data_IF_467130323919
#
_entry.id   IF_467130323919
#
_cell.length_a   1.000
_cell.length_b   1.000
_cell.length_c   1.000
_cell.angle_alpha   90.00
_cell.angle_beta   90.00
_cell.angle_gamma   90.00
#
_symmetry.space_group_name_H-M   'P 1'
#
loop_
_entity.id
_entity.type
_entity.pdbx_description
1 polymer ?
#
# COMPACT_ATOMS: atom_id res chain seq x y z
N UNK A 1 -29.11 -13.49 2.37
CA UNK A 1 -29.92 -13.14 4.08
C UNK A 1 -28.70 -13.98 5.05
N UNK A 2 -27.79 -14.02 5.80
CA UNK A 2 -27.14 -14.28 6.65
C UNK A 2 -25.66 -15.41 6.03
N UNK A 3 -24.66 -14.48 6.31
CA UNK A 3 -23.28 -14.71 6.43
C UNK A 3 -22.11 -13.49 6.81
N UNK A 4 -22.97 -12.23 7.14
CA UNK A 4 -22.17 -11.36 7.84
C UNK A 4 -22.02 -11.06 9.27
N UNK A 5 -22.26 -11.83 10.10
CA UNK A 5 -22.20 -11.38 11.69
C UNK A 5 -21.19 -11.78 12.35
N UNK A 6 -20.02 -13.09 11.27
CA UNK A 6 -18.62 -13.32 11.88
C UNK A 6 -17.50 -12.52 12.02
N UNK A 7 -17.33 -11.30 10.99
CA UNK A 7 -15.98 -10.54 10.83
C UNK A 7 -16.63 -9.42 11.90
N UNK A 8 -17.90 -8.83 12.09
CA UNK A 8 -17.76 -7.99 13.59
C UNK A 8 -17.38 -8.33 14.45
N UNK A 9 -17.39 -9.63 14.92
CA UNK A 9 -17.13 -10.40 16.43
C UNK A 9 -15.50 -10.10 16.71
N UNK A 10 -14.63 -10.58 15.74
CA UNK A 10 -13.22 -10.55 15.59
C UNK A 10 -12.76 -8.98 16.27
N UNK A 11 -13.35 -8.08 15.30
CA UNK A 11 -12.92 -6.66 15.89
C UNK A 11 -13.25 -5.83 17.25
N UNK A 12 -14.87 -6.68 18.35
CA UNK A 12 -14.71 -6.01 19.39
C UNK A 12 -13.48 -6.68 20.31
N UNK A 13 -13.32 -8.15 19.93
CA UNK A 13 -11.98 -8.22 21.00
C UNK A 13 -10.65 -7.63 21.19
N UNK A 14 -10.00 -6.81 20.44
CA UNK A 14 -8.75 -5.51 20.51
C UNK A 14 -9.25 -4.65 21.38
N UNK A 15 -10.53 -4.30 21.06
CA UNK A 15 -11.00 -3.20 21.99
C UNK A 15 -11.93 -3.36 23.46
N UNK A 16 -12.17 -4.72 24.16
CA UNK A 16 -11.76 -4.73 25.17
C UNK A 16 -10.68 -4.63 26.02
N UNK A 17 -9.54 -4.57 25.68
CA UNK A 17 -8.31 -5.05 26.38
C UNK A 17 -7.74 -3.15 26.99
N UNK A 18 -8.01 -2.33 25.57
CA UNK A 18 -8.16 -1.35 26.03
C UNK A 18 -8.40 -0.72 27.50
N UNK A 19 -9.77 -0.67 27.78
CA UNK A 19 -10.83 -0.39 28.16
C UNK A 19 -11.17 -1.10 29.72
N UNK A 20 -10.30 -1.68 30.29
CA UNK A 20 -10.18 -2.08 31.28
C UNK A 20 -8.91 -2.00 32.40
N UNK A 21 -8.72 -0.49 32.58
CA UNK A 21 -7.50 -0.63 33.82
C UNK A 21 -8.46 0.01 34.75
N UNK A 22 -8.98 -0.65 35.64
CA UNK A 22 -9.44 0.01 36.79
C UNK A 22 -8.40 0.60 38.01
N UNK A 23 -8.32 1.48 38.41
CA UNK A 23 -7.26 2.03 39.11
C UNK A 23 -7.89 3.32 39.79
N UNK A 24 -8.27 3.35 41.00
CA UNK A 24 -9.17 4.67 41.82
C UNK A 24 -8.93 3.91 43.13
N UNK A 25 -9.10 4.77 43.92
CA UNK A 25 -8.75 6.01 44.06
C UNK A 25 -8.47 6.44 46.00
N UNK A 26 -7.73 7.10 46.37
CA UNK A 26 -7.29 7.83 47.69
C UNK A 26 -5.91 8.35 47.86
N UNK A 27 -5.95 9.81 48.28
CA UNK A 27 -5.50 10.24 49.51
C UNK A 27 -6.70 11.74 49.61
N UNK A 28 -7.03 11.29 51.09
CA UNK A 28 -7.61 12.13 51.80
C UNK A 28 -7.77 13.62 52.07
N UNK A 29 -8.11 14.57 51.81
CA UNK A 29 -7.30 15.72 52.93
C UNK A 29 -7.79 15.75 54.57
N UNK A 30 -6.76 15.57 54.92
CA UNK A 30 -7.24 16.07 56.92
C UNK A 30 -5.68 17.18 56.56
N UNK A 31 -6.27 18.64 56.79
CA UNK A 31 -5.94 19.31 57.31
C UNK A 31 -6.49 20.47 57.92
N UNK A 32 -6.92 19.83 59.32
CA UNK A 32 -7.27 21.22 60.64
C UNK A 32 -6.86 22.55 59.90
N UNK A 33 -8.11 23.24 59.62
CA UNK A 33 -7.18 24.33 59.94
C UNK A 33 -7.48 24.84 61.57
N UNK A 34 -5.69 25.15 61.65
CA UNK A 34 -5.52 26.00 62.85
C UNK A 34 -5.31 27.79 62.84
N UNK A 35 -6.23 28.18 63.05
CA UNK A 35 -6.24 29.65 63.55
C UNK A 35 -5.38 30.04 64.32
N UNK A 36 -4.15 30.26 64.47
CA UNK A 36 -3.56 30.51 65.99
C UNK A 36 -3.48 32.15 65.28
N UNK A 37 -4.86 32.69 66.30
CA UNK A 37 -5.01 33.83 66.20
C UNK A 37 -3.82 35.00 66.86
N UNK A 38 -3.16 35.48 65.81
CA UNK A 38 -2.29 36.08 67.12
C UNK A 38 -2.81 37.36 67.32
N UNK A 39 -4.02 37.26 68.49
CA UNK A 39 -4.57 38.57 68.93
C UNK A 39 -3.24 38.58 70.06
N UNK A 40 -2.83 40.50 68.93
CA UNK A 40 -1.61 41.03 70.08
C UNK A 40 -2.18 41.29 71.00
N UNK A 41 -2.21 40.64 72.41
CA UNK A 41 -3.66 41.41 73.43
C UNK A 41 -2.49 42.95 73.63
N UNK A 42 -2.96 44.11 73.55
CA UNK A 42 -2.56 45.31 73.93
C UNK A 42 -2.42 45.12 75.56
N UNK A 43 -1.45 45.20 75.90
CA UNK A 43 -0.92 45.49 77.48
C UNK A 43 -0.85 46.85 77.23
N UNK A 44 -1.38 47.74 78.26
CA UNK A 44 -1.14 49.21 78.20
C UNK A 44 0.31 49.65 78.77
N UNK A 45 0.73 50.34 77.44
CA UNK A 45 2.30 50.78 77.50
C UNK A 45 2.32 51.83 78.45
N UNK A 46 2.56 51.21 79.64
CA UNK A 46 3.15 52.02 80.30
C UNK A 46 4.01 52.99 80.24
N UNK A 47 3.49 54.48 80.19
CA UNK A 47 4.35 55.43 79.79
C UNK A 47 6.12 55.10 80.34
N UNK A 48 6.55 54.75 79.27
CA UNK A 48 8.02 55.10 80.15
C UNK A 48 8.38 56.15 80.33
N UNK A 49 9.47 56.32 81.57
CA UNK A 49 9.70 57.22 82.62
C UNK A 49 10.43 57.61 81.56
N UNK A 50 10.82 57.95 80.68
CA UNK A 50 12.15 58.58 79.22
C UNK A 50 12.06 59.43 78.47
N UNK A 51 10.90 60.04 79.17
CA UNK A 51 10.15 61.18 78.07
C UNK A 51 11.14 62.27 77.38
N UNK A 52 11.66 62.63 78.60
CA UNK A 52 12.77 63.93 78.77
C UNK A 52 13.62 64.34 78.85
N UNK A 53 14.44 62.50 78.49
CA UNK A 53 16.27 62.06 78.11
C UNK A 53 16.41 62.80 77.13
N UNK A 54 16.85 64.17 76.58
CA UNK A 54 17.64 64.44 75.53
C UNK A 54 18.33 63.09 74.97
N UNK A 55 18.76 62.43 75.09
CA UNK A 55 19.79 61.24 74.26
C UNK A 55 18.68 60.36 73.80
N UNK A 56 17.54 60.07 74.73
CA UNK A 56 16.60 58.93 74.41
C UNK A 56 15.54 59.73 73.34
N UNK A 57 15.29 60.85 73.31
CA UNK A 57 14.55 61.62 72.20
C UNK A 57 15.38 61.96 70.75
N UNK A 58 16.62 61.85 71.06
CA UNK A 58 17.52 62.31 69.63
C UNK A 58 17.59 60.77 69.24
N UNK A 59 17.42 59.25 69.64
CA UNK A 59 17.41 58.00 69.50
C UNK A 59 16.06 57.62 68.19
N UNK A 60 14.70 58.63 68.89
CA UNK A 60 14.19 58.30 68.88
C UNK A 60 13.44 59.11 67.32
N UNK A 61 13.77 60.22 66.89
CA UNK A 61 13.83 61.32 66.32
C UNK A 61 14.45 60.37 65.12
N UNK A 62 15.91 59.95 65.36
CA UNK A 62 16.57 59.08 64.28
C UNK A 62 16.18 57.73 63.80
N UNK A 63 15.47 57.30 64.52
CA UNK A 63 14.18 55.89 64.22
C UNK A 63 13.32 56.07 63.66
N UNK A 64 12.43 56.98 64.06
CA UNK A 64 11.48 57.90 63.14
C UNK A 64 12.06 57.91 61.55
N UNK A 65 12.79 58.87 61.77
CA UNK A 65 13.46 59.39 60.52
C UNK A 65 14.06 58.12 59.47
N UNK A 66 14.90 56.91 60.01
CA UNK A 66 15.05 55.84 59.26
C UNK A 66 13.92 54.99 59.15
N UNK A 67 13.25 55.01 59.93
CA UNK A 67 11.79 54.59 59.89
C UNK A 67 10.81 54.79 58.54
N UNK A 68 10.54 56.02 58.14
CA UNK A 68 10.17 56.74 57.20
C UNK A 68 10.97 56.40 56.05
N UNK A 69 12.18 57.12 56.04
CA UNK A 69 13.09 56.63 54.55
C UNK A 69 12.84 55.01 54.19
N UNK A 70 13.02 53.85 54.98
CA UNK A 70 12.41 52.51 54.74
C UNK A 70 11.28 52.22 54.44
N UNK A 71 10.08 53.16 54.43
CA UNK A 71 8.80 52.66 54.40
C UNK A 71 7.99 53.36 52.75
N UNK A 72 9.10 54.61 52.89
CA UNK A 72 8.69 55.20 51.31
C UNK A 72 10.16 54.22 50.34
N UNK A 73 10.99 53.72 50.54
CA UNK A 73 11.76 52.89 49.79
C UNK A 73 10.69 51.54 49.55
N UNK A 74 10.46 50.91 50.49
CA UNK A 74 9.01 49.86 50.42
C UNK A 74 8.49 50.12 49.01
N UNK A 75 7.58 51.47 49.60
CA UNK A 75 6.53 51.60 48.74
C UNK A 75 6.73 52.02 47.24
N UNK A 76 7.62 52.40 47.14
CA UNK A 76 8.44 52.25 45.54
C UNK A 76 8.80 51.03 45.21
N UNK A 77 9.26 50.30 45.96
CA UNK A 77 9.66 49.13 45.56
C UNK A 77 8.49 48.31 44.88
N UNK A 78 7.41 48.22 45.89
CA UNK A 78 6.14 47.60 45.81
C UNK A 78 5.26 48.04 44.47
N UNK A 79 5.03 49.76 44.49
CA UNK A 79 4.59 50.02 43.04
C UNK A 79 5.38 49.57 41.53
N UNK A 80 6.36 49.67 41.79
CA UNK A 80 7.45 49.10 40.34
C UNK A 80 6.89 47.55 40.25
N UNK A 81 7.56 46.69 41.33
CA UNK A 81 7.11 45.44 41.16
C UNK A 81 5.22 45.06 40.72
N UNK A 82 4.57 45.96 41.10
CA UNK A 82 3.42 46.06 40.83
C UNK A 82 2.83 46.03 39.47
N UNK A 83 3.48 47.30 38.74
CA UNK A 83 3.57 48.13 37.33
C UNK A 83 4.14 46.42 36.65
N UNK A 84 5.53 46.06 36.74
CA UNK A 84 6.17 44.97 36.13
C UNK A 84 5.28 43.71 35.84
N UNK A 85 4.67 43.49 37.11
CA UNK A 85 3.67 42.47 37.00
C UNK A 85 2.62 42.50 36.14
N UNK A 86 1.61 43.44 36.10
CA UNK A 86 0.31 43.87 35.15
C UNK A 86 0.83 44.33 34.00
N UNK A 87 2.23 44.85 33.35
CA UNK A 87 2.77 44.73 32.09
C UNK A 87 2.92 43.42 31.09
N UNK A 88 3.86 42.36 32.50
CA UNK A 88 3.75 41.27 32.16
C UNK A 88 2.55 40.34 31.61
N UNK A 89 1.89 39.97 32.50
CA UNK A 89 0.20 39.67 32.18
C UNK A 89 0.10 40.21 31.64
N UNK A 90 -0.22 41.47 30.98
CA UNK A 90 -0.82 42.18 29.59
C UNK A 90 0.19 41.74 28.26
N UNK A 91 0.75 41.69 28.41
CA UNK A 91 1.92 41.17 27.51
C UNK A 91 1.74 39.29 26.53
N UNK A 92 1.52 38.55 28.42
CA UNK A 92 0.99 37.01 28.17
C UNK A 92 -0.31 37.35 27.07
N UNK A 93 -0.98 37.45 27.69
CA UNK A 93 -2.86 37.85 27.02
C UNK A 93 -2.39 38.04 25.75
N UNK A 94 -1.87 39.42 25.47
CA UNK A 94 -1.55 39.55 24.03
C UNK A 94 -1.23 38.53 23.09
N UNK A 95 -0.12 38.04 22.89
CA UNK A 95 0.50 36.55 22.73
C UNK A 95 -0.66 35.66 22.64
N UNK A 96 -1.43 35.25 23.74
CA UNK A 96 -1.95 34.03 23.55
C UNK A 96 -3.30 34.13 22.66
N UNK A 97 -3.61 35.51 22.32
CA UNK A 97 -4.64 36.04 21.95
C UNK A 97 -4.39 35.91 20.11
N UNK A 98 -3.12 36.40 19.99
CA UNK A 98 -2.62 36.34 18.54
C UNK A 98 -2.40 35.24 18.23
N UNK A 99 -1.64 33.88 18.96
CA UNK A 99 -1.93 32.48 18.55
C UNK A 99 -2.77 31.64 18.11
N UNK A 100 -3.94 32.31 19.07
CA UNK A 100 -4.97 31.36 18.71
C UNK A 100 -5.87 31.81 17.75
N UNK A 101 -5.79 33.51 17.22
CA UNK A 101 -6.04 33.79 15.98
C UNK A 101 -5.37 33.07 14.88
N UNK A 102 -4.25 32.67 15.23
CA UNK A 102 -3.29 32.34 13.92
C UNK A 102 -4.14 31.18 13.49
N UNK A 103 -3.83 30.05 15.08
CA UNK A 103 -4.10 28.66 14.85
C UNK A 103 -6.22 28.64 14.49
N UNK A 104 -6.54 29.29 14.54
CA UNK A 104 -8.26 29.71 14.08
C UNK A 104 -7.93 29.84 12.25
N UNK A 105 -7.45 30.55 11.85
CA UNK A 105 -7.27 31.00 10.55
C UNK A 105 -6.82 30.36 9.66
N UNK A 106 -5.50 29.31 10.28
CA UNK A 106 -4.81 28.40 9.52
C UNK A 106 -5.90 26.82 9.32
N UNK A 107 -7.11 26.73 10.37
CA UNK A 107 -7.29 25.57 10.56
C UNK A 107 -8.85 25.44 9.58
N UNK A 108 -8.99 26.63 9.66
CA UNK A 108 -10.17 27.14 8.64
C UNK A 108 -9.89 27.21 7.15
N UNK A 109 -8.58 27.45 6.82
CA UNK A 109 -7.95 27.71 5.61
C UNK A 109 -7.56 26.36 5.35
N UNK A 110 -6.66 25.13 6.49
CA UNK A 110 -7.14 23.66 5.89
C UNK A 110 -8.25 22.89 5.97
N UNK A 111 -9.06 23.67 6.46
CA UNK A 111 -10.52 22.94 6.20
C UNK A 111 -11.25 23.00 4.70
N UNK A 112 -11.26 24.46 4.79
CA UNK A 112 -11.91 24.69 3.09
C UNK A 112 -10.64 24.38 2.09
N UNK A 113 -9.21 23.51 2.33
CA UNK A 113 -8.52 23.36 1.35
C UNK A 113 -8.64 21.95 1.14
N UNK A 114 -8.89 21.07 2.10
CA UNK A 114 -9.19 19.87 2.69
C UNK A 114 -10.16 19.39 1.28
N UNK A 115 -12.01 20.00 1.87
CA UNK A 115 -13.03 19.94 1.22
C UNK A 115 -12.88 20.09 -0.27
N UNK A 116 -11.77 21.02 -0.66
CA UNK A 116 -11.24 21.53 -1.66
C UNK A 116 -10.96 20.41 -2.83
N UNK A 117 -9.85 19.53 -2.12
CA UNK A 117 -9.33 18.10 -2.93
C UNK A 117 -9.57 17.21 -2.44
N UNK A 118 -11.04 17.14 -1.52
CA UNK A 118 -12.05 15.97 -1.67
C UNK A 118 -12.72 15.85 -3.10
N UNK A 119 -13.04 16.74 -3.50
CA UNK A 119 -13.90 16.93 -5.15
C UNK A 119 -12.97 16.36 -6.08
N UNK A 120 -11.45 16.57 -6.28
CA UNK A 120 -11.20 16.08 -6.91
C UNK A 120 -10.40 15.05 -6.56
N UNK A 121 -9.97 13.99 -5.78
CA UNK A 121 -9.40 12.92 -5.14
C UNK A 121 -10.85 11.51 -5.32
N UNK A 122 -12.00 12.03 -5.38
CA UNK A 122 -12.93 11.43 -6.09
C UNK A 122 -13.05 10.43 -7.46
N UNK A 123 -11.93 10.88 -8.41
CA UNK A 123 -11.26 10.29 -9.64
C UNK A 123 -10.47 9.80 -9.48
N UNK A 124 -9.35 10.09 -8.88
CA UNK A 124 -8.18 9.33 -8.54
C UNK A 124 -8.42 7.85 -7.83
N UNK A 125 -9.21 7.86 -6.99
CA UNK A 125 -9.49 7.06 -6.36
C UNK A 125 -10.21 5.06 -7.24
N UNK A 126 -11.24 6.33 -8.25
CA UNK A 126 -11.95 5.16 -9.38
C UNK A 126 -11.05 4.87 -10.62
N UNK A 127 -10.00 5.82 -11.04
CA UNK A 127 -9.10 5.41 -11.99
C UNK A 127 -7.79 4.46 -11.90
N UNK A 128 -7.81 4.17 -10.78
CA UNK A 128 -6.28 3.54 -10.79
C UNK A 128 -6.99 2.38 -10.62
N UNK A 129 -8.01 1.75 -9.86
CA UNK A 129 -8.64 0.30 -10.29
C UNK A 129 -9.08 0.21 -11.57
N UNK A 130 -9.68 1.26 -12.59
CA UNK A 130 -10.27 0.91 -13.55
C UNK A 130 -9.27 0.54 -14.64
N UNK A 131 -7.65 1.59 -14.67
CA UNK A 131 -6.97 1.44 -15.37
C UNK A 131 -6.23 0.08 -15.63
N UNK A 132 -5.56 -0.26 -14.04
CA UNK A 132 -5.18 -1.25 -13.71
C UNK A 132 -5.57 -2.55 -14.63
N UNK A 133 -7.34 -3.11 -14.07
CA UNK A 133 -7.54 -3.81 -14.83
C UNK A 133 -7.65 -3.98 -16.31
N UNK A 134 -8.12 -3.21 -16.90
CA UNK A 134 -7.76 -3.19 -18.42
C UNK A 134 -6.70 -3.18 -19.00
N UNK A 135 -5.26 -2.65 -18.70
CA UNK A 135 -4.06 -3.24 -18.71
C UNK A 135 -3.80 -5.01 -18.46
N UNK A 136 -4.23 -5.34 -17.43
CA UNK A 136 -4.22 -6.56 -17.22
C UNK A 136 -4.88 -7.25 -18.43
N UNK A 137 -6.23 -7.11 -18.61
CA UNK A 137 -6.77 -7.67 -19.82
C UNK A 137 -5.99 -7.68 -20.93
N UNK A 138 -5.85 -6.59 -21.41
CA UNK A 138 -4.80 -6.28 -22.72
C UNK A 138 -3.67 -7.01 -22.92
N UNK A 139 -2.71 -7.46 -21.63
CA UNK A 139 -1.78 -8.03 -21.47
C UNK A 139 -1.79 -9.67 -21.51
N UNK A 140 -3.07 -9.75 -20.71
CA UNK A 140 -3.41 -11.77 -21.06
C UNK A 140 -3.69 -11.65 -22.34
N UNK A 141 -4.78 -10.84 -23.04
CA UNK A 141 -5.02 -11.20 -24.25
C UNK A 141 -3.36 -11.36 -25.34
N UNK A 142 -2.53 -10.32 -25.23
CA UNK A 142 -1.13 -10.67 -25.83
C UNK A 142 -0.57 -11.87 -25.48
N UNK A 143 -0.55 -11.91 -24.01
CA UNK A 143 0.21 -13.51 -23.74
C UNK A 143 -0.32 -14.50 -24.12
N UNK A 144 -1.48 -14.93 -24.07
CA UNK A 144 -2.49 -16.00 -25.10
C UNK A 144 -2.15 -15.96 -25.89
N UNK A 145 -2.30 -14.81 -27.41
CA UNK A 145 -1.84 -14.67 -28.57
C UNK A 145 -0.32 -15.11 -28.57
N UNK A 146 0.69 -15.01 -28.25
CA UNK A 146 1.79 -15.28 -28.54
C UNK A 146 1.97 -16.71 -27.37
N UNK A 147 1.17 -17.06 -26.83
CA UNK A 147 1.34 -18.48 -26.28
C UNK A 147 1.16 -19.98 -27.92
N UNK A 148 -0.28 -18.91 -28.15
CA UNK A 148 -0.91 -20.07 -29.13
C UNK A 148 0.49 -20.05 -29.75
N UNK A 149 1.59 -19.30 -31.18
CA UNK A 149 1.83 -18.76 -31.96
C UNK A 149 3.32 -19.99 -31.34
N UNK A 150 3.76 -19.70 -29.80
CA UNK A 150 4.83 -20.77 -29.48
C UNK A 150 4.45 -22.21 -29.72
N UNK A 151 3.04 -22.28 -29.16
CA UNK A 151 2.73 -23.73 -29.47
C UNK A 151 2.38 -24.43 -30.74
N UNK A 152 2.17 -23.26 -32.05
CA UNK A 152 2.55 -23.69 -33.37
C UNK A 152 3.83 -24.02 -33.46
N UNK A 153 4.95 -23.54 -33.62
CA UNK A 153 6.17 -23.44 -34.08
C UNK A 153 6.17 -24.65 -33.22
N UNK A 154 6.36 -25.16 -31.78
CA UNK A 154 7.18 -26.07 -31.41
C UNK A 154 6.08 -27.47 -32.30
N UNK A 155 5.04 -27.19 -32.41
CA UNK A 155 4.04 -28.31 -32.89
C UNK A 155 4.91 -29.22 -34.45
N UNK A 156 4.93 -27.71 -35.03
CA UNK A 156 5.66 -28.34 -36.33
C UNK A 156 6.81 -29.13 -36.45
N UNK A 157 7.67 -28.11 -35.41
CA UNK A 157 8.96 -29.06 -34.74
C UNK A 157 8.92 -30.07 -34.87
N UNK A 158 8.05 -30.84 -33.39
CA UNK A 158 7.95 -32.33 -33.51
C UNK A 158 7.36 -33.19 -34.23
N UNK A 159 6.46 -32.14 -35.02
CA UNK A 159 5.93 -33.29 -36.32
C UNK A 159 6.83 -32.80 -37.43
N UNK A 160 7.93 -32.95 -37.61
CA UNK A 160 8.47 -32.63 -38.42
C UNK A 160 9.78 -33.79 -38.01
N UNK A 161 10.19 -33.10 -36.59
CA UNK A 161 11.23 -34.67 -35.64
C UNK A 161 10.82 -36.15 -36.19
N UNK A 162 9.57 -35.91 -35.85
CA UNK A 162 8.70 -37.91 -35.87
C UNK A 162 8.43 -38.48 -37.15
N UNK A 163 8.28 -37.30 -38.04
CA UNK A 163 8.61 -37.61 -39.45
C UNK A 163 9.89 -37.91 -39.99
N UNK A 164 10.66 -37.44 -40.15
CA UNK A 164 12.18 -38.04 -39.87
C UNK A 164 12.35 -39.31 -39.17
N UNK A 165 11.81 -39.19 -38.51
CA UNK A 165 12.20 -40.80 -37.38
C UNK A 165 11.37 -42.11 -37.96
N UNK A 166 10.25 -41.88 -38.53
CA UNK A 166 9.39 -42.26 -38.86
C UNK A 166 9.88 -42.97 -40.42
N UNK A 167 10.48 -42.29 -41.24
CA UNK A 167 11.28 -41.99 -42.59
C UNK A 167 12.56 -43.10 -42.55
N UNK A 168 13.17 -43.01 -41.59
CA UNK A 168 14.51 -43.64 -41.78
C UNK A 168 14.21 -45.06 -41.37
N UNK A 169 12.98 -45.27 -40.79
CA UNK A 169 12.70 -47.05 -40.41
C UNK A 169 12.02 -47.81 -41.84
N UNK A 170 11.70 -46.96 -42.21
CA UNK A 170 11.26 -47.59 -44.14
C UNK A 170 12.09 -48.27 -44.75
N UNK A 171 11.68 -49.70 -45.33
CA UNK A 171 12.96 -50.75 -45.13
C UNK A 171 13.94 -50.13 -46.23
N UNK A 172 13.54 -49.72 -47.56
CA UNK A 172 13.88 -48.91 -48.81
C UNK A 172 15.01 -47.99 -48.38
N UNK A 173 14.63 -46.79 -47.52
CA UNK A 173 15.31 -45.98 -47.10
C UNK A 173 16.35 -46.32 -45.66
N UNK A 174 16.37 -47.08 -45.21
CA UNK A 174 17.58 -47.81 -44.47
C UNK A 174 19.04 -47.32 -45.02
N UNK A 175 18.68 -47.98 -47.00
CA UNK A 175 20.08 -48.14 -47.29
C UNK A 175 20.65 -46.31 -47.17
N UNK A 176 19.91 -45.57 -46.84
CA UNK A 176 20.10 -44.13 -47.23
C UNK A 176 19.99 -42.94 -46.11
N UNK A 177 20.39 -43.95 -44.78
CA UNK A 177 20.67 -43.30 -43.63
C UNK A 177 21.59 -42.04 -43.65
N UNK A 178 22.68 -42.32 -44.43
CA UNK A 178 23.74 -41.64 -44.73
C UNK A 178 23.04 -39.38 -45.18
N UNK A 179 22.12 -39.44 -45.55
CA UNK A 179 20.99 -38.51 -45.81
C UNK A 179 20.98 -37.70 -44.79
N UNK A 180 21.13 -36.28 -44.59
CA UNK A 180 20.52 -34.92 -43.75
C UNK A 180 19.28 -35.00 -44.33
N UNK A 181 18.83 -35.78 -43.63
CA UNK A 181 16.86 -35.91 -43.65
C UNK A 181 16.36 -34.18 -43.46
N UNK A 182 16.97 -33.88 -42.17
CA UNK A 182 16.14 -32.71 -42.14
C UNK A 182 16.08 -30.94 -42.86
N UNK A 183 16.89 -31.30 -43.96
CA UNK A 183 17.42 -30.38 -45.26
C UNK A 183 16.27 -30.72 -46.17
N UNK A 184 16.29 -31.39 -46.31
CA UNK A 184 14.73 -32.21 -47.46
C UNK A 184 13.23 -32.17 -46.50
N UNK A 185 13.19 -32.69 -45.44
CA UNK A 185 11.47 -32.57 -44.87
C UNK A 185 11.71 -31.03 -43.78
N UNK A 186 10.58 -30.34 -44.24
CA UNK A 186 10.09 -29.40 -43.93
C UNK A 186 8.51 -28.69 -43.13
N UNK A 187 8.34 -27.72 -42.85
CA UNK A 187 7.03 -27.12 -42.66
C UNK A 187 5.53 -27.44 -43.79
N UNK A 188 6.43 -27.75 -45.35
CA UNK A 188 5.50 -27.07 -46.04
C UNK A 188 5.61 -28.49 -46.67
N UNK A 189 6.05 -29.94 -46.55
CA UNK A 189 5.89 -31.27 -47.30
C UNK A 189 5.76 -32.36 -45.81
N UNK A 190 6.02 -32.00 -44.71
CA UNK A 190 5.99 -33.39 -43.68
C UNK A 190 4.60 -33.92 -43.84
N UNK A 191 3.21 -32.90 -44.10
CA UNK A 191 1.99 -33.42 -43.47
C UNK A 191 1.22 -34.44 -44.82
N UNK A 192 2.15 -34.18 -45.86
CA UNK A 192 1.33 -34.71 -47.08
C UNK A 192 2.20 -35.64 -47.83
N UNK A 193 1.38 -37.01 -48.11
CA UNK A 193 2.48 -37.89 -49.23
C UNK A 193 2.72 -37.81 -50.41
N UNK A 194 2.54 -36.65 -50.90
CA UNK A 194 2.57 -36.08 -52.42
C UNK A 194 4.48 -35.03 -52.03
N UNK A 195 4.42 -34.67 -50.81
CA UNK A 195 5.16 -33.76 -50.37
C UNK A 195 6.57 -34.53 -49.74
N UNK A 196 6.43 -35.56 -49.21
CA UNK A 196 6.80 -36.46 -48.72
C UNK A 196 7.85 -36.94 -49.55
N UNK A 197 6.72 -37.64 -50.62
CA UNK A 197 7.36 -38.19 -52.03
C UNK A 197 8.17 -37.77 -52.76
N UNK A 198 8.26 -35.90 -53.00
CA UNK A 198 8.98 -35.64 -53.64
C UNK A 198 9.93 -35.10 -52.66
N UNK A 199 10.37 -34.92 -51.27
CA UNK A 199 11.34 -34.62 -50.46
C UNK A 199 12.47 -35.47 -50.14
N UNK A 200 11.79 -36.98 -51.06
CA UNK A 200 12.66 -38.43 -50.21
C UNK A 200 12.77 -38.57 -51.87
N UNK A 201 11.88 -38.20 -52.79
CA UNK A 201 13.05 -38.45 -54.37
C UNK A 201 14.25 -37.57 -54.47
N UNK A 202 13.85 -35.99 -54.00
CA UNK A 202 15.20 -35.16 -54.26
C UNK A 202 16.58 -35.58 -53.24
N UNK A 203 15.65 -36.20 -52.23
CA UNK A 203 17.06 -36.62 -50.77
C UNK A 203 17.50 -37.72 -52.17
N UNK A 204 17.38 -38.88 -52.31
CA UNK A 204 17.86 -39.49 -53.15
C UNK A 204 18.56 -39.52 -53.89
N UNK A 205 18.23 -38.12 -54.95
CA UNK A 205 18.75 -37.33 -56.06
C UNK A 205 19.82 -36.84 -55.71
N UNK A 206 19.94 -36.63 -54.61
CA UNK A 206 21.13 -35.54 -54.07
C UNK A 206 22.32 -36.60 -53.37
N UNK A 207 22.49 -38.00 -53.88
CA UNK A 207 23.32 -38.74 -53.61
C UNK A 207 24.13 -39.02 -55.20
N UNK A 208 23.83 -38.45 -56.20
CA UNK A 208 24.52 -38.64 -57.57
C UNK A 208 23.89 -39.52 -58.17
N UNK A 209 22.88 -40.23 -58.06
CA UNK A 209 22.28 -41.03 -58.37
C UNK A 209 21.00 -40.58 -58.36
N UNK A 210 20.10 -40.93 -59.83
CA UNK A 210 18.19 -40.36 -59.92
C UNK A 210 17.80 -41.36 -60.66
N UNK A 211 16.07 -41.18 -60.24
CA UNK A 211 15.41 -41.99 -60.90
C UNK A 211 15.43 -41.66 -61.98
N UNK A 212 15.23 -42.15 -63.34
CA UNK A 212 15.26 -43.72 -63.38
C UNK A 212 16.33 -44.89 -63.31
N UNK A 213 17.37 -44.78 -62.68
CA UNK A 213 18.45 -46.06 -62.45
C UNK A 213 17.74 -47.04 -62.18
N UNK A 214 17.93 -48.10 -63.06
CA UNK A 214 16.69 -49.17 -63.20
C UNK A 214 17.48 -50.74 -61.79
N UNK A 215 18.47 -50.57 -61.93
CA UNK A 215 19.29 -51.27 -60.81
C UNK A 215 19.78 -51.10 -59.25
N UNK A 216 20.02 -52.28 -58.45
CA UNK A 216 20.70 -52.26 -57.23
C UNK A 216 19.46 -51.36 -56.16
N UNK A 217 19.92 -50.48 -55.10
CA UNK A 217 18.99 -50.42 -54.23
C UNK A 217 18.24 -48.78 -54.32
N UNK A 218 18.48 -48.47 -55.95
CA UNK A 218 17.76 -46.72 -56.60
C UNK A 218 16.80 -47.72 -57.05
N UNK A 219 16.89 -48.31 -57.98
CA UNK A 219 15.94 -49.03 -58.48
C UNK A 219 14.84 -49.16 -57.71
N UNK A 220 14.62 -50.41 -56.49
CA UNK A 220 14.52 -50.41 -55.47
C UNK A 220 13.73 -49.08 -54.58
N UNK A 221 13.91 -48.01 -54.79
CA UNK A 221 13.66 -47.17 -53.93
C UNK A 221 13.23 -46.26 -55.22
N UNK A 222 13.06 -46.28 -56.47
CA UNK A 222 12.24 -45.32 -56.98
C UNK A 222 10.77 -46.29 -57.61
N UNK A 223 10.95 -47.52 -57.10
CA UNK A 223 9.99 -48.89 -57.42
C UNK A 223 8.52 -48.28 -56.16
N UNK A 224 9.25 -48.01 -55.18
CA UNK A 224 8.35 -47.71 -53.86
C UNK A 224 7.86 -46.40 -54.09
N UNK A 225 8.88 -45.48 -54.49
CA UNK A 225 8.22 -44.21 -54.88
C UNK A 225 7.03 -44.05 -55.81
N UNK A 226 6.83 -44.58 -56.84
CA UNK A 226 5.93 -44.44 -57.44
C UNK A 226 4.49 -44.96 -56.73
N UNK A 227 4.49 -45.95 -55.74
CA UNK A 227 3.79 -46.19 -54.95
C UNK A 227 3.88 -45.62 -53.37
N UNK A 228 4.16 -44.56 -53.67
CA UNK A 228 4.32 -43.57 -52.31
C UNK A 228 3.15 -43.34 -51.43
N UNK A 229 1.92 -43.70 -51.72
CA UNK A 229 0.62 -43.80 -51.14
C UNK A 229 0.90 -45.05 -49.89
N UNK A 230 1.34 -45.98 -50.04
CA UNK A 230 1.55 -47.03 -49.51
C UNK A 230 2.61 -47.14 -48.34
N UNK A 231 3.67 -45.79 -48.40
CA UNK A 231 4.14 -45.67 -47.70
C UNK A 231 4.48 -44.97 -46.64
N UNK A 232 3.82 -43.82 -47.49
CA UNK A 232 4.00 -42.51 -46.93
C UNK A 232 2.17 -41.96 -46.08
N UNK A 233 1.80 -42.65 -46.43
CA UNK A 233 0.23 -42.29 -45.44
C UNK A 233 0.25 -42.58 -44.25
N UNK A 234 0.44 -43.48 -43.49
CA UNK A 234 1.08 -43.91 -41.68
C UNK A 234 2.10 -42.81 -41.93
N UNK A 235 3.14 -42.44 -42.43
CA UNK A 235 4.07 -41.42 -42.03
C UNK A 235 3.73 -39.48 -42.13
N UNK A 236 2.68 -39.22 -42.85
CA UNK A 236 1.93 -38.03 -42.95
C UNK A 236 1.05 -37.75 -42.30
N UNK A 237 0.34 -38.67 -41.69
CA UNK A 237 -0.47 -39.35 -40.55
C UNK A 237 0.15 -39.09 -39.07
N UNK A 238 1.36 -39.30 -38.53
CA UNK A 238 2.44 -39.73 -37.74
C UNK A 238 2.77 -38.12 -37.61
N UNK A 239 2.84 -37.51 -38.78
CA UNK A 239 3.22 -36.42 -38.27
C UNK A 239 2.14 -35.41 -38.18
N UNK A 240 1.06 -35.29 -38.45
CA UNK A 240 0.08 -34.38 -38.60
C UNK A 240 -0.57 -34.45 -36.84
N UNK A 241 -0.44 -35.92 -36.60
CA UNK A 241 -0.85 -36.62 -35.12
C UNK A 241 -0.39 -35.82 -34.06
N UNK A 242 1.13 -35.98 -34.33
CA UNK A 242 2.04 -35.37 -33.16
C UNK A 242 2.03 -33.99 -33.30
N UNK A 243 1.73 -33.23 -34.53
CA UNK A 243 1.91 -31.76 -34.59
C UNK A 243 0.50 -31.40 -33.80
N UNK A 244 -0.98 -32.03 -33.89
CA UNK A 244 -1.92 -31.54 -33.27
C UNK A 244 -1.65 -31.72 -32.03
N UNK A 245 -1.19 -32.96 -31.57
CA UNK A 245 -0.76 -33.85 -29.97
C UNK A 245 0.00 -32.74 -29.41
N UNK A 246 1.44 -32.42 -29.80
CA UNK A 246 2.14 -31.53 -29.45
C UNK A 246 1.80 -29.73 -28.85
N UNK A 247 0.71 -29.60 -30.18
CA UNK A 247 -0.27 -28.19 -29.98
C UNK A 247 -0.62 -28.09 -29.39
N UNK A 248 -2.13 -28.97 -28.60
CA UNK A 248 -2.80 -29.38 -27.67
C UNK A 248 -2.10 -29.10 -26.10
N UNK A 249 -0.74 -30.01 -26.00
CA UNK A 249 -0.18 -30.25 -25.02
C UNK A 249 0.68 -28.70 -24.34
N UNK A 250 1.22 -28.08 -25.28
CA UNK A 250 2.07 -26.66 -24.91
C UNK A 250 1.06 -25.84 -24.83
N UNK A 251 -0.28 -25.71 -25.76
CA UNK A 251 -1.19 -24.48 -25.75
C UNK A 251 -1.62 -24.70 -23.76
N UNK A 252 -2.21 -25.65 -23.93
CA UNK A 252 -2.54 -26.23 -22.36
C UNK A 252 -1.53 -25.61 -21.51
N UNK A 253 -0.52 -26.20 -21.18
CA UNK A 253 0.82 -25.71 -20.16
C UNK A 253 0.52 -24.12 -20.40
N UNK A 254 0.95 -23.14 -21.76
CA UNK A 254 1.35 -22.24 -21.49
C UNK A 254 0.09 -21.00 -21.25
N UNK A 255 -1.62 -21.47 -22.09
CA UNK A 255 -2.34 -21.03 -21.19
C UNK A 255 -2.92 -21.05 -19.79
N UNK A 256 -2.64 -22.00 -19.04
CA UNK A 256 -2.75 -22.03 -18.21
C UNK A 256 -1.93 -21.48 -17.66
N UNK A 257 -0.61 -21.16 -17.48
CA UNK A 257 0.55 -20.41 -16.66
C UNK A 257 0.33 -19.01 -16.82
N UNK A 258 -0.31 -18.21 -18.41
CA UNK A 258 -1.04 -17.06 -18.10
C UNK A 258 -2.15 -17.16 -17.52
N UNK A 259 -2.86 -17.84 -17.49
CA UNK A 259 -4.07 -17.45 -16.43
C UNK A 259 -3.26 -17.42 -14.75
N UNK A 260 -2.38 -18.15 -14.38
CA UNK A 260 -2.31 -18.19 -13.46
C UNK A 260 -1.68 -16.62 -13.08
N UNK A 261 -0.70 -16.52 -13.99
CA UNK A 261 -0.28 -14.80 -13.68
C UNK A 261 -0.89 -14.15 -13.43
N UNK A 262 -1.78 -14.04 -14.83
CA UNK A 262 -3.23 -13.07 -14.49
C UNK A 262 -4.26 -13.11 -13.02
N UNK A 263 -4.31 -14.06 -12.74
CA UNK A 263 -4.74 -14.05 -11.32
C UNK A 263 -4.18 -13.42 -10.33
N UNK A 264 -2.94 -13.68 -10.37
CA UNK A 264 -2.30 -13.11 -9.05
C UNK A 264 -2.04 -11.92 -9.30
N UNK A 265 -2.35 -11.23 -10.62
CA UNK A 265 -2.14 -9.50 -10.88
C UNK A 265 -3.60 -9.28 -10.08
N UNK A 266 -4.37 -9.74 -10.43
CA UNK A 266 -5.85 -9.62 -10.21
C UNK A 266 -5.95 -9.59 -8.40
N UNK A 267 -5.77 -9.94 -8.30
CA UNK A 267 -5.58 -10.70 -6.58
C UNK A 267 -4.44 -9.32 -6.19
N UNK A 268 -3.14 -9.09 -6.31
CA UNK A 268 -2.37 -7.90 -5.54
C UNK A 268 -3.07 -6.64 -6.09
N UNK A 269 -4.00 -6.68 -7.10
CA UNK A 269 -4.76 -5.45 -7.47
C UNK A 269 -5.81 -5.00 -6.54
N UNK A 270 -6.24 -6.56 -6.22
CA UNK A 270 -7.44 -6.13 -4.85
C UNK A 270 -7.04 -6.06 -3.67
N UNK A 271 -5.96 -6.90 -3.42
CA UNK A 271 -5.10 -6.31 -1.73
C UNK A 271 -5.44 -4.87 -1.62
N UNK A 272 -4.33 -4.15 -2.86
CA UNK A 272 -4.30 -2.65 -2.84
C UNK A 272 -5.13 -2.13 -2.23
N UNK A 273 -7.18 -1.82 -3.34
CA UNK A 273 -7.83 -1.37 -3.24
C UNK A 273 -8.20 -1.58 -1.69
N UNK A 274 -7.96 -2.90 -1.22
CA UNK A 274 -8.84 -2.88 0.38
C UNK A 274 -8.12 -2.46 0.92
N UNK A 275 -6.89 -2.53 0.97
CA UNK A 275 -5.77 -1.63 1.98
C UNK A 275 -6.00 -0.09 1.73
N UNK A 276 -6.02 0.48 0.57
CA UNK A 276 -6.77 1.85 0.29
C UNK A 276 -8.22 2.50 0.75
N UNK A 277 -8.98 1.37 0.98
CA UNK A 277 -10.92 1.37 1.33
C UNK A 277 -10.38 1.52 3.38
N UNK A 278 -9.03 0.63 4.00
CA UNK A 278 -9.46 0.59 5.20
C UNK A 278 -8.30 1.89 5.79
N UNK A 279 -7.73 2.17 5.19
CA UNK A 279 -6.66 3.48 5.49
C UNK A 279 -7.96 5.03 5.56
N UNK A 280 -8.86 5.04 4.50
CA UNK A 280 -9.93 6.12 4.17
C UNK A 280 -10.73 5.79 5.77
N UNK A 281 -11.32 4.37 5.71
CA UNK A 281 -12.13 4.17 7.07
C UNK A 281 -11.55 4.59 8.49
N UNK A 282 -10.34 4.61 8.50
CA UNK A 282 -9.65 4.71 10.04
C UNK A 282 -9.45 6.62 10.11
N UNK A 283 -8.82 6.76 8.68
CA UNK A 283 -8.76 8.24 8.74
C UNK A 283 -10.86 9.05 9.15
N UNK A 284 -11.88 8.22 9.03
CA UNK A 284 -12.54 8.60 8.71
C UNK A 284 -13.26 8.83 10.16
N UNK A 285 -12.89 7.34 10.99
CA UNK A 285 -13.21 7.40 12.45
C UNK A 285 -12.47 8.19 13.13
N UNK A 286 -11.41 8.46 12.75
CA UNK A 286 -10.15 9.58 14.11
C UNK A 286 -10.70 11.02 13.12
N UNK A 287 -11.38 11.35 12.71
CA UNK A 287 -11.97 12.41 12.32
C UNK A 287 -13.32 12.38 12.84
N UNK A 288 -13.99 11.34 12.73
CA UNK A 288 -15.31 11.54 13.74
C UNK A 288 -15.04 11.85 14.97
N UNK A 289 -14.12 11.21 15.85
CA UNK A 289 -13.83 11.34 17.41
C UNK A 289 -13.38 12.56 17.49
N UNK A 290 -12.27 13.10 16.66
CA UNK A 290 -11.79 14.63 16.53
C UNK A 290 -12.72 15.79 16.60
N UNK A 291 -13.92 15.58 15.78
CA UNK A 291 -14.32 16.21 15.66
C UNK A 291 -15.95 16.44 16.73
N UNK A 292 -16.31 15.09 17.86
CA UNK A 292 -16.98 15.09 18.46
C UNK A 292 -16.61 15.56 19.59
N UNK A 293 -14.76 15.82 20.36
CA UNK A 293 -14.06 16.15 21.05
C UNK A 293 -14.26 17.61 20.77
N UNK A 294 -14.28 18.30 19.84
CA UNK A 294 -14.25 19.86 19.33
C UNK A 294 -15.58 20.35 19.78
N UNK A 295 -16.44 19.82 19.59
CA UNK A 295 -18.08 20.34 19.24
C UNK A 295 -18.33 19.81 21.21
N UNK A 296 -17.71 18.85 21.84
CA UNK A 296 -17.98 18.36 23.16
C UNK A 296 -17.56 19.90 24.12
N UNK A 297 -15.90 20.50 23.49
CA UNK A 297 -15.09 21.42 24.39
C UNK A 297 -15.88 22.66 24.40
N UNK A 298 -16.36 23.09 23.03
CA UNK A 298 -17.32 24.10 22.83
C UNK A 298 -18.32 24.33 23.46
N UNK A 299 -19.12 23.21 23.50
CA UNK A 299 -20.33 23.53 24.36
C UNK A 299 -20.06 23.44 25.72
N UNK A 300 -19.19 22.76 26.38
CA UNK A 300 -18.25 23.47 28.07
C UNK A 300 -18.38 24.64 27.89
N UNK A 301 -17.33 25.02 26.83
CA UNK A 301 -17.30 26.58 26.97
C UNK A 301 -18.41 27.63 27.25
N UNK A 302 -19.57 27.42 26.12
CA UNK A 302 -20.50 28.34 26.06
C UNK A 302 -21.75 28.27 27.96
N UNK A 303 -20.96 26.56 28.57
CA UNK A 303 -21.63 27.00 29.65
C UNK A 303 -21.34 27.74 30.79
N UNK A 304 -19.87 27.72 30.47
CA UNK A 304 -19.02 28.51 31.53
C UNK A 304 -19.35 30.16 31.38
N UNK A 305 -19.43 30.95 30.01
CA UNK A 305 -19.88 31.78 29.61
C UNK A 305 -21.15 32.28 29.97
N UNK A 306 -21.93 31.34 30.45
CA UNK A 306 -23.43 31.90 30.59
C UNK A 306 -23.29 32.24 32.08
N UNK A 307 -22.48 31.13 32.81
CA UNK A 307 -22.74 31.29 34.41
C UNK A 307 -22.00 32.65 34.85
N UNK A 308 -20.79 33.31 34.02
CA UNK A 308 -19.85 33.92 34.36
C UNK A 308 -20.45 35.82 33.92
N UNK A 309 -21.73 36.01 33.33
CA UNK A 309 -22.52 36.73 32.79
C UNK A 309 -23.64 37.10 33.76
N UNK A 310 -23.78 36.20 35.00
CA UNK A 310 -24.75 35.99 35.34
C UNK A 310 -24.11 37.15 36.96
#
# INVERSE_FOLDING_TARGET
MKLHYTNILLFSLPLNILVNNKNKPYITPRHRQTSTSRVLSECDIDTSIYGNDPEMKSVKENFDRQTSQRFEEYEERMIKNRKKCKEQCDKDIQEIILKDKIQKSLSEKVEKGCLMCSYGLGGVATSVGLFGALAVKELTKAATAAAIEAAKEAGIKAGIEAVIEEIKEISFIRKFLFVQWPKFINESNYKTVNGLVNAVTTAINSTGKSCPAYTGDIGRACDALSQGEAWFSSVAQVGEKTTASTIQSVQTTKVATVEASSTYLYSAIGFSVIAILIILLVMVIIYLILRYRRKKKMNKKQQYTKLLNQ
#
